data_IF_171264378903
#
_entry.id   IF_171264378903
#
_cell.length_a   1.000
_cell.length_b   1.000
_cell.length_c   1.000
_cell.angle_alpha   90.00
_cell.angle_beta   90.00
_cell.angle_gamma   90.00
#
_symmetry.space_group_name_H-M   'P 1'
#
loop_
_entity.id
_entity.type
_entity.pdbx_description
1 polymer ?
#
# COMPACT_ATOMS: atom_id res chain seq x y z
N UNK A 1 22.98 25.62 21.22
CA UNK A 1 21.71 25.02 21.00
C UNK A 1 21.56 23.73 21.11
N UNK A 2 20.90 23.36 21.98
CA UNK A 2 20.63 21.61 21.28
C UNK A 2 19.35 21.20 20.54
N UNK A 3 19.36 20.49 19.54
CA UNK A 3 18.38 20.19 18.88
C UNK A 3 17.06 19.54 19.31
N UNK A 4 15.82 20.38 19.06
CA UNK A 4 14.80 19.69 19.30
C UNK A 4 15.17 18.00 19.00
N UNK A 5 14.98 16.91 20.29
CA UNK A 5 14.49 15.85 19.88
C UNK A 5 13.32 15.66 19.55
N UNK A 6 13.26 14.86 18.74
CA UNK A 6 12.09 14.58 17.57
C UNK A 6 11.83 13.41 18.85
N UNK A 7 11.01 13.50 19.58
CA UNK A 7 10.02 12.16 20.46
C UNK A 7 9.79 11.04 19.24
N UNK A 8 10.96 9.98 19.13
CA UNK A 8 10.32 9.20 18.45
C UNK A 8 8.86 8.53 18.60
N UNK A 9 8.22 8.51 17.83
CA UNK A 9 6.75 8.04 18.55
C UNK A 9 6.93 6.95 18.50
N UNK A 10 6.35 5.81 19.55
CA UNK A 10 5.98 4.70 19.84
C UNK A 10 5.00 3.62 19.25
N UNK A 11 5.20 2.85 18.29
CA UNK A 11 4.27 2.26 17.59
C UNK A 11 3.56 0.75 18.41
N UNK A 12 2.74 0.40 18.43
CA UNK A 12 2.46 -0.93 18.70
C UNK A 12 1.98 -1.65 17.01
N UNK A 13 2.99 -2.65 17.32
CA UNK A 13 2.79 -3.88 15.53
C UNK A 13 2.02 -4.78 15.98
N UNK A 14 1.45 -4.67 15.10
CA UNK A 14 0.25 -6.18 15.04
C UNK A 14 0.58 -7.00 13.63
N UNK A 15 0.47 -8.57 13.60
CA UNK A 15 0.40 -9.69 12.30
C UNK A 15 -0.74 -10.13 12.35
N UNK A 16 -1.46 -9.68 11.44
CA UNK A 16 -3.08 -9.43 11.24
C UNK A 16 -2.77 -11.05 10.32
N UNK A 17 -3.78 -12.05 10.60
CA UNK A 17 -3.90 -13.28 9.58
C UNK A 17 -5.09 -13.78 9.24
N UNK A 18 -6.58 -13.09 9.84
CA UNK A 18 -7.73 -13.48 9.58
C UNK A 18 -7.94 -12.75 8.80
N UNK A 19 -8.44 -13.13 7.16
CA UNK A 19 -8.93 -12.27 6.06
C UNK A 19 -10.21 -11.02 6.57
N UNK A 20 -11.16 -11.92 7.57
CA UNK A 20 -11.99 -11.21 7.45
C UNK A 20 -11.36 -9.45 8.38
N UNK A 21 -11.22 -9.79 9.34
CA UNK A 21 -10.31 -8.59 9.95
C UNK A 21 -9.08 -8.03 8.96
N UNK A 22 -8.50 -8.41 8.20
CA UNK A 22 -7.98 -7.54 7.24
C UNK A 22 -8.59 -7.14 6.13
N UNK A 23 -10.23 -7.13 5.85
CA UNK A 23 -10.63 -6.89 4.88
C UNK A 23 -11.44 -5.35 5.77
N UNK A 24 -11.55 -5.63 6.86
CA UNK A 24 -12.39 -4.26 7.40
C UNK A 24 -11.39 -3.27 7.87
N UNK A 25 -9.73 -3.67 8.00
CA UNK A 25 -8.87 -2.77 7.96
C UNK A 25 -9.03 -1.60 6.62
N UNK A 26 -8.47 -2.87 5.64
CA UNK A 26 -8.35 -2.35 4.04
C UNK A 26 -9.85 -1.75 3.85
N UNK A 27 -11.35 -1.67 4.36
CA UNK A 27 -11.98 -0.91 3.75
C UNK A 27 -12.27 0.24 4.21
N UNK A 28 -11.71 0.39 5.62
CA UNK A 28 -11.27 1.56 6.20
C UNK A 28 -10.26 2.59 5.58
N UNK A 29 -9.26 1.69 5.39
CA UNK A 29 -7.96 2.54 5.03
C UNK A 29 -8.33 2.45 3.35
N UNK A 30 -9.05 2.43 2.20
CA UNK A 30 -9.27 2.71 1.05
C UNK A 30 -10.03 3.69 0.62
N UNK A 31 -9.14 4.91 1.45
CA UNK A 31 -9.95 6.13 1.30
C UNK A 31 -9.09 6.94 -0.09
N UNK A 32 -9.59 7.92 -0.35
CA UNK A 32 -8.83 9.36 -1.35
C UNK A 32 -7.96 9.90 -0.70
N UNK A 33 -7.96 10.01 0.47
CA UNK A 33 -7.32 11.31 0.94
C UNK A 33 -5.86 9.95 1.79
N UNK A 34 -5.89 8.63 1.97
CA UNK A 34 -4.94 7.95 2.34
C UNK A 34 -3.77 7.89 1.63
N UNK A 35 -2.27 8.16 1.91
CA UNK A 35 -1.73 8.18 1.34
C UNK A 35 -0.86 6.53 0.91
N UNK A 36 -0.31 5.42 -0.16
CA UNK A 36 -0.54 4.83 -0.56
C UNK A 36 0.74 4.66 -1.35
N UNK A 37 1.85 4.21 -1.30
CA UNK A 37 3.11 3.43 -2.29
C UNK A 37 3.34 1.92 -2.11
N UNK A 38 3.74 1.71 -3.72
CA UNK A 38 4.14 -0.07 -4.10
C UNK A 38 5.16 0.45 -4.08
N UNK A 39 5.97 -0.87 -3.10
CA UNK A 39 7.85 -1.04 -3.12
C UNK A 39 8.23 -2.03 -3.28
N UNK A 40 9.53 -1.96 -4.75
CA UNK A 40 10.32 -3.03 -4.94
C UNK A 40 11.11 -3.46 -3.77
N UNK A 41 12.01 -4.84 -4.17
CA UNK A 41 12.58 -5.39 -3.11
C UNK A 41 14.22 -4.55 -3.58
N UNK A 42 14.28 -2.83 -4.27
CA UNK A 42 15.36 -2.69 -4.21
C UNK A 42 15.18 -1.08 -3.71
N UNK A 43 13.94 -1.05 -3.03
CA UNK A 43 13.49 -0.09 -2.59
C UNK A 43 13.26 1.49 -3.35
N UNK A 44 13.13 1.31 -4.38
CA UNK A 44 12.03 2.30 -5.57
C UNK A 44 10.72 2.04 -4.78
N UNK A 45 10.26 3.21 -5.25
CA UNK A 45 8.79 3.42 -4.82
C UNK A 45 7.90 3.95 -5.27
N UNK A 46 6.70 3.95 -5.66
CA UNK A 46 5.86 4.25 -6.80
C UNK A 46 4.50 4.72 -6.07
N UNK A 47 3.83 6.05 -5.79
CA UNK A 47 2.40 6.56 -5.48
C UNK A 47 1.55 5.64 -6.65
N UNK A 48 0.47 4.83 -5.29
CA UNK A 48 -0.36 4.37 -5.95
C UNK A 48 -2.10 4.76 -5.27
N UNK A 49 -2.76 4.06 -5.66
CA UNK A 49 -4.42 4.15 -4.81
C UNK A 49 -4.94 2.73 -4.72
N UNK A 50 -5.38 2.39 -4.13
CA UNK A 50 -6.11 1.31 -3.41
C UNK A 50 -7.68 1.68 -4.21
N UNK A 51 -8.05 0.98 -4.67
CA UNK A 51 -9.41 0.90 -5.67
C UNK A 51 -10.53 0.42 -4.87
N UNK A 52 -9.96 -0.99 -4.47
CA UNK A 52 -11.11 -1.92 -3.57
C UNK A 52 -10.41 -3.51 -3.85
N UNK A 53 -11.44 -4.36 -2.68
CA UNK A 53 -11.32 -5.58 -2.41
C UNK A 53 -12.47 -6.42 -1.99
N UNK A 54 -11.69 -7.39 -2.89
CA UNK A 54 -13.14 -8.61 -2.60
C UNK A 54 -12.48 -9.70 -1.92
N UNK A 55 -12.46 -9.37 -0.54
CA UNK A 55 -11.69 -10.60 0.14
C UNK A 55 -12.27 -12.31 -0.19
N UNK A 56 -13.64 -12.20 -0.77
CA UNK A 56 -14.46 -13.65 -0.79
C UNK A 56 -13.64 -14.30 -2.05
N UNK A 57 -13.10 -13.12 -3.18
CA UNK A 57 -12.68 -13.65 -4.58
C UNK A 57 -11.47 -14.00 -4.38
N UNK A 58 -10.80 -13.11 -2.69
CA UNK A 58 -9.39 -12.71 -2.90
C UNK A 58 -8.62 -12.13 -3.50
N UNK A 59 -9.19 -11.06 -3.94
CA UNK A 59 -8.04 -9.71 -4.71
C UNK A 59 -8.21 -8.63 -4.45
N UNK A 60 -7.69 -8.15 -4.75
CA UNK A 60 -6.88 -6.97 -4.56
C UNK A 60 -7.10 -5.47 -5.23
N UNK A 61 -7.09 -4.86 -5.45
CA UNK A 61 -7.51 -3.43 -7.03
C UNK A 61 -6.85 -2.71 -6.54
N UNK A 62 -5.45 -2.21 -7.08
CA UNK A 62 -5.26 -0.73 -7.26
C UNK A 62 -4.89 -0.35 -8.16
N UNK A 63 -3.96 0.80 -8.51
CA UNK A 63 -3.34 1.59 -9.84
C UNK A 63 -2.11 2.86 -9.06
N UNK A 64 -1.51 2.56 -10.36
CA UNK A 64 -0.47 4.23 -10.56
C UNK A 64 -1.38 5.29 -10.00
N UNK A 65 -0.84 5.81 -9.04
CA UNK A 65 -1.67 7.01 -8.96
C UNK A 65 -1.28 8.16 -10.24
N UNK A 66 -0.45 8.26 -11.25
CA UNK A 66 0.41 8.51 -12.19
C UNK A 66 0.69 7.97 -13.07
N UNK A 67 0.02 7.03 -14.37
CA UNK A 67 0.95 6.15 -15.35
C UNK A 67 2.31 6.69 -15.71
N UNK A 68 2.27 7.89 -16.48
CA UNK A 68 3.07 8.57 -16.80
C UNK A 68 4.05 9.29 -16.25
N UNK A 69 4.25 9.39 -14.77
CA UNK A 69 5.17 9.65 -13.91
C UNK A 69 5.53 8.50 -13.49
N UNK A 70 5.17 7.73 -13.31
CA UNK A 70 5.60 6.34 -12.77
C UNK A 70 5.99 5.49 -13.95
N UNK A 71 6.12 5.89 -15.36
CA UNK A 71 7.02 5.11 -16.40
C UNK A 71 8.31 5.68 -16.15
N UNK A 72 8.28 7.32 -15.87
CA UNK A 72 9.55 8.20 -15.93
C UNK A 72 10.37 7.67 -14.81
N UNK A 73 10.12 6.71 -13.53
CA UNK A 73 10.99 6.78 -12.08
C UNK A 73 11.12 5.18 -12.54
N UNK A 74 12.68 5.30 -11.49
CA UNK A 74 14.29 4.17 -11.31
C UNK A 74 12.87 2.99 -11.64
N UNK A 75 12.55 1.59 -12.52
CA UNK A 75 11.91 0.85 -12.71
C UNK A 75 10.64 0.59 -12.84
N UNK A 76 10.18 1.93 -13.48
CA UNK A 76 8.90 1.80 -13.86
C UNK A 76 7.87 1.08 -15.14
N UNK A 77 9.15 1.08 -15.92
CA UNK A 77 8.34 -0.04 -16.91
C UNK A 77 8.31 -1.14 -16.75
N UNK A 78 9.29 -1.66 -15.69
CA UNK A 78 8.96 -3.00 -15.13
C UNK A 78 7.82 -2.85 -13.63
N UNK A 79 7.56 -2.01 -13.26
CA UNK A 79 6.73 -1.45 -12.69
C UNK A 79 5.07 -2.07 -13.03
N UNK A 80 5.05 -1.16 -14.75
CA UNK A 80 3.89 -0.59 -14.94
C UNK A 80 3.51 -2.05 -15.48
N UNK A 81 4.75 -2.93 -16.28
CA UNK A 81 4.27 -4.51 -16.70
C UNK A 81 4.21 -5.55 -15.70
N UNK A 82 3.89 -5.06 -14.04
CA UNK A 82 3.49 -6.18 -13.33
C UNK A 82 4.70 -7.05 -12.82
N UNK A 83 5.55 -7.12 -13.85
CA UNK A 83 6.74 -7.87 -13.64
C UNK A 83 7.72 -7.41 -12.17
N UNK A 84 7.61 -6.69 -11.80
CA UNK A 84 8.25 -6.38 -10.45
C UNK A 84 7.46 -6.73 -9.40
N UNK A 85 7.99 -7.79 -8.53
CA UNK A 85 7.09 -8.26 -7.34
C UNK A 85 7.49 -6.78 -6.26
N UNK A 86 6.12 -6.46 -5.65
CA UNK A 86 5.56 -5.43 -4.68
C UNK A 86 4.99 -5.36 -3.17
N UNK A 87 5.59 -4.49 -2.05
CA UNK A 87 4.96 -4.50 -1.51
C UNK A 87 3.89 -3.50 -1.22
N UNK A 88 3.14 -3.19 -0.78
CA UNK A 88 2.02 -1.92 -0.34
C UNK A 88 2.12 -1.40 0.86
N UNK A 89 2.92 -0.48 1.05
CA UNK A 89 2.58 0.25 2.21
C UNK A 89 1.31 2.01 2.04
N UNK A 90 0.35 1.35 3.68
CA UNK A 90 -0.28 1.95 3.26
C UNK A 90 -0.37 3.54 4.61
N UNK A 91 -0.67 4.78 4.79
CA UNK A 91 -0.46 5.65 5.11
C UNK A 91 -1.90 5.95 5.77
N UNK A 92 -2.24 5.51 6.90
CA UNK A 92 -3.81 6.16 7.54
C UNK A 92 -3.95 7.55 7.86
N UNK A 93 -5.50 7.84 7.88
CA UNK A 93 -5.51 9.33 8.64
C UNK A 93 -5.65 9.07 10.34
N UNK A 94 -5.38 7.92 10.75
CA UNK A 94 -5.43 7.70 12.30
C UNK A 94 -3.58 7.94 12.30
N UNK A 95 -2.84 7.75 11.71
CA UNK A 95 -1.62 7.99 11.81
C UNK A 95 -0.89 6.35 11.60
N UNK A 96 -1.99 5.27 11.35
CA UNK A 96 -1.35 4.41 11.44
C UNK A 96 -0.77 4.05 10.31
N UNK A 97 0.20 2.81 9.71
CA UNK A 97 0.64 2.36 9.04
C UNK A 97 0.21 0.61 8.56
N UNK A 98 -0.05 0.15 7.57
CA UNK A 98 0.13 -0.83 6.72
C UNK A 98 0.79 -1.07 6.06
N UNK A 99 1.36 -2.53 6.12
CA UNK A 99 2.15 -3.05 4.94
C UNK A 99 1.72 -4.75 5.07
N UNK A 100 1.65 -4.82 3.61
CA UNK A 100 1.42 -6.32 3.28
C UNK A 100 1.86 -5.97 1.86
N UNK A 101 2.27 -8.02 1.60
CA UNK A 101 2.86 -8.08 -0.11
C UNK A 101 1.37 -8.34 -1.00
N UNK A 102 2.15 -7.46 -1.98
CA UNK A 102 1.31 -7.36 -3.05
C UNK A 102 1.67 -8.51 -4.45
N UNK A 103 2.95 -8.84 -4.24
CA UNK A 103 3.52 -9.60 -5.22
C UNK A 103 3.56 -9.21 -6.87
N UNK A 104 3.56 -9.84 -7.71
CA UNK A 104 3.54 -9.27 -8.90
C UNK A 104 2.25 -9.22 -9.21
N UNK A 105 1.37 -7.87 -9.64
CA UNK A 105 0.48 -8.04 -9.90
C UNK A 105 0.28 -7.96 -11.59
N UNK A 106 -1.22 -8.59 -12.15
CA UNK A 106 -1.17 -8.84 -13.32
C UNK A 106 -2.33 -7.17 -13.59
N UNK A 107 -1.93 -6.86 -14.74
CA UNK A 107 -2.27 -5.41 -15.20
C UNK A 107 -2.98 -5.21 -16.58
N UNK A 108 -4.24 -4.68 -16.09
CA UNK A 108 -5.43 -4.46 -16.70
C UNK A 108 -5.02 -3.18 -17.69
N UNK A 109 -5.09 -2.75 -18.46
CA UNK A 109 -4.90 -1.59 -19.58
C UNK A 109 -6.36 -1.67 -20.03
N UNK A 110 -6.95 -0.13 -20.09
CA UNK A 110 -8.83 0.03 -20.59
C UNK A 110 -8.24 1.20 -21.55
N UNK A 111 -9.67 1.06 -22.85
CA UNK A 111 -9.57 1.82 -23.74
C UNK A 111 -9.26 3.29 -23.53
N UNK A 112 -9.65 3.81 -22.44
CA UNK A 112 -9.22 5.29 -22.13
C UNK A 112 -7.66 5.58 -21.55
N UNK A 113 -6.92 5.00 -21.73
CA UNK A 113 -5.33 4.47 -21.56
C UNK A 113 -5.48 4.63 -19.64
N UNK A 114 -6.51 4.48 -18.72
CA UNK A 114 -6.14 3.83 -17.61
C UNK A 114 -5.99 2.52 -17.48
N UNK A 115 -5.29 2.38 -16.55
CA UNK A 115 -4.86 1.02 -15.91
C UNK A 115 -4.88 0.51 -14.64
N UNK A 116 -5.29 -0.49 -14.00
CA UNK A 116 -5.47 -1.31 -13.15
C UNK A 116 -4.97 -2.30 -12.84
N UNK A 117 -3.76 -2.60 -11.41
CA UNK A 117 -2.98 -3.06 -11.04
C UNK A 117 -4.22 -4.35 -10.22
N UNK A 118 -4.02 -5.77 -10.61
CA UNK A 118 -5.00 -6.62 -9.60
C UNK A 118 -3.75 -7.47 -9.02
N UNK A 119 -3.76 -7.90 -7.80
CA UNK A 119 -2.94 -8.71 -7.11
C UNK A 119 -4.31 -10.06 -5.94
N UNK A 120 -3.66 -10.98 -5.51
CA UNK A 120 -4.14 -11.58 -4.46
C UNK A 120 -4.22 -10.76 -3.51
N UNK A 121 -5.57 -11.14 -2.57
CA UNK A 121 -6.16 -10.85 -1.44
C UNK A 121 -4.68 -10.83 -0.11
N UNK A 122 -3.87 -9.96 0.35
CA UNK A 122 -3.10 -10.59 0.98
C UNK A 122 -3.42 -11.37 2.49
N UNK A 123 -2.21 -12.30 2.29
CA UNK A 123 -2.83 -13.44 3.69
C UNK A 123 -2.11 -13.17 4.73
N UNK A 124 -1.04 -12.00 5.01
CA UNK A 124 -0.13 -11.31 6.21
C UNK A 124 -0.80 -9.57 6.19
N UNK A 125 -1.56 -9.14 7.27
CA UNK A 125 -1.29 -7.55 6.93
C UNK A 125 -0.42 -7.17 8.34
N UNK A 126 0.82 -6.52 8.19
CA UNK A 126 1.43 -5.64 9.62
C UNK A 126 0.85 -4.32 9.50
N UNK A 127 -0.18 -4.51 10.96
CA UNK A 127 -0.27 -2.70 11.55
C UNK A 127 0.49 -2.04 12.44
N UNK A 128 1.56 -0.84 12.14
CA UNK A 128 1.94 -0.43 13.26
C UNK A 128 0.61 0.81 13.39
N UNK A 129 0.19 0.93 14.70
CA UNK A 129 -0.44 2.12 15.33
C UNK A 129 0.07 3.14 16.27
N UNK A 130 0.03 4.25 16.12
CA UNK A 130 0.95 4.97 16.93
C UNK A 130 0.57 4.62 18.81
N UNK A 131 1.02 4.45 19.43
CA UNK A 131 0.75 4.49 20.84
C UNK A 131 0.64 5.74 21.25
N UNK A 132 -0.56 6.29 21.87
CA UNK A 132 -0.46 7.73 22.29
C UNK A 132 0.54 8.12 23.68
N UNK A 133 0.95 9.00 23.11
CA UNK A 133 2.14 9.43 24.30
C UNK A 133 1.06 10.27 25.48
N UNK A 134 1.62 9.29 26.73
CA UNK A 134 0.82 10.26 27.60
C UNK A 134 1.10 11.33 28.00
N UNK A 135 -0.06 11.84 27.86
CA UNK A 135 0.70 13.57 28.70
C UNK A 135 1.13 13.91 29.23
#
# INVERSE_FOLDING_TARGET
MPSPSTAQALFHTELLRDPRQIADILRYAIQPGNETLARDGQGRSWPVKLLGTDWQAGILFWRPQDPGQAAAMPGGPQFLSGSLPVELLVSVDDGSHLQFQAGRPIVLNFPDASLSMVTEFPLLLRRDTPLDTPA
#
